data_IF_057449811431
#
_entry.id   IF_057449811431
#
_cell.length_a   1.000
_cell.length_b   1.000
_cell.length_c   1.000
_cell.angle_alpha   90.00
_cell.angle_beta   90.00
_cell.angle_gamma   90.00
#
_symmetry.space_group_name_H-M   'P 1'
#
loop_
_entity.id
_entity.type
_entity.pdbx_description
1 polymer ?
#
# COMPACT_ATOMS: atom_id res chain seq x y z
N UNK A 1 51.92 -0.70 -53.02
CA UNK A 1 51.17 -0.03 -53.85
C UNK A 1 49.58 -0.13 -53.96
N UNK A 2 49.53 0.12 -52.48
CA UNK A 2 48.05 1.15 -51.95
C UNK A 2 48.38 2.48 -51.74
N UNK A 3 47.62 2.92 -52.20
CA UNK A 3 46.96 4.92 -52.36
C UNK A 3 46.11 4.90 -53.87
N UNK A 4 45.13 5.03 -53.92
CA UNK A 4 43.86 5.81 -54.47
C UNK A 4 43.35 4.81 -55.19
N UNK A 5 42.59 3.81 -54.51
CA UNK A 5 41.74 2.42 -54.80
C UNK A 5 40.75 3.54 -54.58
N UNK A 6 40.29 3.63 -53.51
CA UNK A 6 38.96 4.43 -52.81
C UNK A 6 38.50 5.61 -53.71
N UNK A 7 39.27 6.34 -54.34
CA UNK A 7 38.77 7.42 -55.20
C UNK A 7 37.92 6.97 -56.64
N UNK A 8 39.13 5.90 -57.19
CA UNK A 8 38.56 5.26 -58.28
C UNK A 8 37.45 4.56 -57.93
N UNK A 9 37.11 3.83 -57.18
CA UNK A 9 35.60 2.99 -56.25
C UNK A 9 34.54 3.94 -56.60
N UNK A 10 34.73 5.48 -55.79
CA UNK A 10 34.16 6.37 -55.94
C UNK A 10 33.53 7.24 -57.29
N UNK A 11 34.67 7.04 -57.89
CA UNK A 11 34.35 7.82 -59.69
C UNK A 11 33.55 7.06 -60.27
N UNK A 12 33.62 5.89 -60.50
CA UNK A 12 33.07 4.50 -60.76
C UNK A 12 31.66 4.31 -60.40
N UNK A 13 31.53 4.42 -59.29
CA UNK A 13 30.14 4.54 -58.48
C UNK A 13 29.79 5.89 -58.82
N UNK A 14 30.01 7.00 -59.02
CA UNK A 14 29.32 7.97 -59.10
C UNK A 14 28.64 8.11 -60.85
N UNK A 15 29.60 7.66 -61.99
CA UNK A 15 29.28 6.93 -63.30
C UNK A 15 27.83 6.14 -63.28
N UNK A 16 27.97 5.19 -62.40
CA UNK A 16 26.69 4.02 -62.65
C UNK A 16 25.48 4.55 -61.91
N UNK A 17 25.75 5.83 -60.89
CA UNK A 17 24.69 6.27 -60.87
C UNK A 17 24.19 7.53 -61.57
N UNK A 18 24.62 8.17 -62.38
CA UNK A 18 24.35 9.27 -63.28
C UNK A 18 23.77 8.22 -64.13
N UNK A 19 24.42 7.14 -64.96
CA UNK A 19 23.62 6.39 -65.75
C UNK A 19 22.70 5.88 -65.58
N UNK A 20 22.53 5.11 -64.54
CA UNK A 20 20.98 4.87 -63.85
C UNK A 20 19.70 6.27 -63.45
N UNK A 21 20.32 7.06 -63.03
CA UNK A 21 19.76 8.34 -63.30
C UNK A 21 19.01 8.76 -64.62
N UNK A 22 20.12 8.77 -65.92
CA UNK A 22 20.02 8.89 -67.34
C UNK A 22 19.06 8.11 -67.98
N UNK A 23 19.04 6.74 -67.51
CA UNK A 23 18.50 5.36 -68.14
C UNK A 23 16.70 5.52 -67.28
N UNK A 24 16.76 6.26 -65.90
CA UNK A 24 15.34 6.18 -65.46
C UNK A 24 14.62 7.73 -66.62
N UNK A 25 15.02 8.36 -66.59
CA UNK A 25 14.69 9.97 -67.67
C UNK A 25 14.03 9.41 -68.91
N UNK A 26 15.10 8.69 -69.43
CA UNK A 26 14.61 8.08 -70.77
C UNK A 26 13.29 6.88 -70.94
N UNK A 27 13.36 6.28 -69.99
CA UNK A 27 12.11 4.87 -69.61
C UNK A 27 11.03 5.85 -69.23
N UNK A 28 11.30 7.40 -68.70
CA UNK A 28 10.01 8.51 -68.13
C UNK A 28 9.24 8.90 -69.39
N UNK A 29 10.18 9.30 -70.17
CA UNK A 29 9.82 9.50 -71.91
C UNK A 29 9.08 8.74 -72.80
N UNK A 30 9.01 7.08 -72.66
CA UNK A 30 8.42 6.21 -73.45
C UNK A 30 7.16 5.92 -72.62
N UNK A 31 6.52 6.52 -71.64
CA UNK A 31 4.56 6.21 -71.86
C UNK A 31 4.38 6.27 -72.46
N UNK A 32 4.40 7.56 -73.23
CA UNK A 32 3.64 7.88 -74.29
C UNK A 32 3.52 6.87 -75.52
N UNK A 33 4.33 5.92 -75.68
CA UNK A 33 4.78 5.10 -76.91
C UNK A 33 4.51 3.89 -76.43
N UNK A 34 4.25 3.45 -75.28
CA UNK A 34 3.91 2.07 -74.51
C UNK A 34 2.18 2.40 -74.31
N UNK A 35 2.03 2.99 -74.15
CA UNK A 35 0.74 3.69 -73.93
C UNK A 35 -0.13 4.73 -75.22
N UNK A 36 0.12 4.26 -76.50
CA UNK A 36 -0.37 5.03 -77.19
C UNK A 36 -2.15 6.05 -77.27
N UNK A 37 -2.39 6.80 -77.00
CA UNK A 37 -3.86 7.41 -76.71
C UNK A 37 -4.90 6.49 -77.86
N UNK A 38 -5.86 6.29 -77.26
CA UNK A 38 -7.00 5.43 -78.32
C UNK A 38 -7.21 6.64 -79.19
N UNK A 39 -7.11 5.97 -80.56
CA UNK A 39 -7.67 7.02 -81.66
C UNK A 39 -9.18 7.32 -81.66
N UNK A 40 -9.37 8.08 -81.41
CA UNK A 40 -11.16 8.43 -81.35
C UNK A 40 -11.66 8.52 -82.15
N UNK A 41 -12.09 7.82 -82.40
CA UNK A 41 -13.53 7.45 -83.22
C UNK A 41 -15.02 8.46 -82.74
N UNK A 42 -15.18 9.22 -82.92
CA UNK A 42 -16.21 9.65 -82.55
C UNK A 42 -17.66 9.12 -82.75
N UNK A 43 -17.76 9.04 -81.13
CA UNK A 43 -19.03 8.02 -80.99
C UNK A 43 -19.97 8.98 -80.58
N UNK A 44 -21.39 8.94 -80.42
CA UNK A 44 -21.99 10.00 -80.58
C UNK A 44 -22.10 9.65 -79.15
N UNK A 45 -21.87 11.61 -78.69
CA UNK A 45 -21.61 11.66 -77.00
C UNK A 45 -23.23 11.35 -76.50
N UNK A 46 -23.01 10.11 -75.90
CA UNK A 46 -24.22 9.75 -74.56
C UNK A 46 -24.36 11.20 -73.80
N UNK A 47 -25.34 12.06 -73.66
CA UNK A 47 -25.32 13.00 -72.07
C UNK A 47 -25.43 12.29 -71.28
N UNK A 48 -24.16 12.07 -70.54
CA UNK A 48 -24.04 11.66 -69.26
C UNK A 48 -23.66 12.97 -68.25
N UNK A 49 -24.41 13.36 -67.86
CA UNK A 49 -23.74 14.58 -66.91
C UNK A 49 -22.57 14.11 -65.57
N UNK A 50 -21.32 13.91 -66.07
CA UNK A 50 -20.55 13.18 -65.26
C UNK A 50 -19.94 13.63 -64.13
N UNK A 51 -19.93 15.73 -64.81
CA UNK A 51 -19.14 16.23 -63.72
C UNK A 51 -20.17 16.26 -62.55
N UNK A 52 -21.21 16.31 -62.29
CA UNK A 52 -21.85 16.35 -60.88
C UNK A 52 -21.82 15.04 -59.95
N UNK A 53 -21.86 13.93 -60.20
CA UNK A 53 -21.18 12.58 -60.41
C UNK A 53 -19.98 12.40 -59.57
N UNK A 54 -18.96 13.12 -60.49
CA UNK A 54 -18.18 12.85 -60.02
C UNK A 54 -17.29 13.99 -59.18
N UNK A 55 -17.71 14.63 -59.01
CA UNK A 55 -17.77 15.88 -57.65
C UNK A 55 -18.19 15.69 -56.23
N UNK A 56 -19.60 14.77 -56.77
CA UNK A 56 -20.34 14.06 -55.44
C UNK A 56 -19.46 13.06 -55.04
N UNK A 57 -18.95 12.13 -55.89
CA UNK A 57 -18.24 11.13 -55.33
C UNK A 57 -16.79 11.79 -54.93
N UNK A 58 -16.49 12.63 -54.99
CA UNK A 58 -15.14 13.69 -54.54
C UNK A 58 -15.06 14.24 -53.33
N UNK A 59 -16.56 14.61 -52.93
CA UNK A 59 -17.11 15.32 -51.59
C UNK A 59 -17.19 14.45 -50.73
N UNK A 60 -17.76 13.29 -51.42
CA UNK A 60 -18.26 11.98 -50.48
C UNK A 60 -17.56 11.38 -49.45
N UNK A 61 -16.13 11.65 -50.85
CA UNK A 61 -15.03 10.66 -49.93
C UNK A 61 -14.40 11.78 -49.22
N UNK A 62 -14.38 13.18 -49.31
CA UNK A 62 -13.56 14.05 -49.06
C UNK A 62 -14.13 13.97 -46.91
N UNK A 63 -15.32 14.06 -47.31
CA UNK A 63 -16.41 13.90 -46.06
C UNK A 63 -15.98 12.39 -45.45
N UNK A 64 -15.56 12.39 -44.31
CA UNK A 64 -15.24 10.87 -43.56
C UNK A 64 -16.82 10.58 -43.48
N UNK A 65 -17.24 9.63 -43.46
CA UNK A 65 -18.56 9.38 -42.83
C UNK A 65 -18.32 8.87 -41.27
N UNK A 66 -19.64 9.89 -40.78
CA UNK A 66 -19.89 9.39 -39.31
C UNK A 66 -20.23 8.57 -39.08
N UNK A 67 -19.94 7.25 -38.92
CA UNK A 67 -21.02 5.82 -38.32
C UNK A 67 -21.62 6.49 -36.74
N UNK A 68 -22.67 6.63 -36.80
CA UNK A 68 -23.91 6.87 -35.92
C UNK A 68 -23.51 5.56 -35.13
N UNK A 69 -23.08 5.53 -33.76
CA UNK A 69 -23.39 4.93 -32.56
C UNK A 69 -24.38 3.58 -32.53
N UNK A 70 -23.93 2.48 -32.82
CA UNK A 70 -25.39 1.70 -32.66
C UNK A 70 -25.87 1.44 -31.31
N UNK A 71 -27.44 1.30 -30.89
CA UNK A 71 -27.48 1.40 -29.61
C UNK A 71 -27.60 0.23 -29.17
N UNK A 72 -27.78 -0.65 -27.76
CA UNK A 72 -28.50 -1.33 -27.38
C UNK A 72 -30.18 -1.53 -26.95
N UNK A 73 -30.83 -2.49 -26.78
CA UNK A 73 -31.71 -2.48 -26.36
C UNK A 73 -32.14 -1.43 -24.95
N UNK A 74 -30.68 -1.32 -24.02
CA UNK A 74 -31.44 -1.01 -22.62
C UNK A 74 -30.41 1.06 -23.16
N UNK A 75 -30.25 0.91 -24.27
CA UNK A 75 -29.51 2.39 -24.82
C UNK A 75 -28.14 2.81 -24.84
N UNK A 76 -27.23 1.62 -24.43
CA UNK A 76 -25.60 1.80 -24.43
C UNK A 76 -25.24 1.60 -26.18
N UNK A 77 -24.63 2.65 -26.14
CA UNK A 77 -23.55 3.19 -27.37
C UNK A 77 -22.55 2.09 -27.49
N UNK A 78 -22.63 0.96 -28.58
CA UNK A 78 -21.90 0.04 -29.21
C UNK A 78 -21.21 0.10 -30.74
N UNK A 79 -19.93 -0.10 -30.67
CA UNK A 79 -19.05 0.26 -31.57
C UNK A 79 -19.67 -1.35 -32.65
N UNK A 80 -19.85 -0.88 -33.76
CA UNK A 80 -19.91 -1.84 -35.23
C UNK A 80 -18.75 -2.76 -35.09
N UNK A 81 -17.55 -2.13 -34.75
CA UNK A 81 -16.30 -3.12 -35.79
C UNK A 81 -15.87 -3.50 -34.15
N UNK A 82 -15.80 -3.53 -33.05
CA UNK A 82 -15.17 -4.29 -31.94
C UNK A 82 -16.57 -4.67 -31.40
N UNK A 83 -15.70 -5.76 -31.12
CA UNK A 83 -16.54 -6.94 -30.45
C UNK A 83 -16.88 -6.41 -28.84
N UNK A 84 -18.03 -6.79 -27.94
CA UNK A 84 -18.27 -6.65 -27.39
C UNK A 84 -18.50 -8.06 -26.31
N UNK A 85 -17.50 -7.59 -25.10
CA UNK A 85 -17.52 -8.69 -24.28
C UNK A 85 -18.53 -9.15 -23.36
N UNK A 86 -19.69 -10.61 -23.81
CA UNK A 86 -20.52 -11.00 -23.12
C UNK A 86 -20.48 -11.95 -21.75
N UNK A 87 -21.01 -11.84 -20.60
CA UNK A 87 -20.21 -12.89 -19.32
C UNK A 87 -21.45 -14.02 -19.42
N UNK A 88 -21.28 -14.61 -18.99
CA UNK A 88 -22.05 -16.17 -19.18
C UNK A 88 -22.03 -16.49 -17.41
N UNK A 89 -22.75 -16.22 -16.83
CA UNK A 89 -23.15 -16.94 -15.56
C UNK A 89 -22.77 -18.89 -15.01
N UNK A 90 -21.91 -19.35 -14.71
CA UNK A 90 -22.04 -20.94 -14.59
C UNK A 90 -23.38 -21.10 -14.29
N UNK A 91 -23.89 -22.28 -15.20
CA UNK A 91 -25.15 -22.90 -15.32
C UNK A 91 -25.82 -21.88 -15.48
N UNK A 92 -26.15 -20.52 -16.34
CA UNK A 92 -27.47 -19.92 -17.06
C UNK A 92 -26.83 -19.55 -18.40
N UNK A 93 -27.99 -19.76 -19.25
CA UNK A 93 -27.63 -19.54 -20.89
C UNK A 93 -27.92 -18.06 -20.95
N UNK A 94 -28.30 -17.30 -20.32
CA UNK A 94 -28.14 -16.02 -20.76
C UNK A 94 -27.17 -15.35 -20.64
N UNK A 95 -26.79 -14.72 -21.85
CA UNK A 95 -25.68 -13.63 -21.91
C UNK A 95 -25.99 -12.18 -20.73
N UNK A 96 -24.60 -11.47 -20.05
CA UNK A 96 -25.29 -10.57 -19.28
C UNK A 96 -23.97 -9.65 -20.38
N UNK A 97 -24.49 -8.36 -20.82
CA UNK A 97 -24.13 -7.01 -20.89
C UNK A 97 -23.55 -6.77 -19.52
N UNK A 98 -22.15 -6.62 -19.45
CA UNK A 98 -21.44 -5.96 -18.28
C UNK A 98 -21.25 -4.49 -18.75
N UNK A 99 -21.69 -3.81 -19.48
CA UNK A 99 -21.59 -2.46 -20.31
C UNK A 99 -23.05 -1.97 -19.71
N UNK A 100 -24.08 -2.61 -19.81
CA UNK A 100 -25.35 -2.05 -18.99
C UNK A 100 -25.27 -1.63 -18.15
N UNK A 101 -26.05 -0.81 -17.83
CA UNK A 101 -25.93 0.19 -16.23
C UNK A 101 -27.27 -0.62 -15.60
N UNK A 102 -28.14 -1.32 -15.89
CA UNK A 102 -29.03 -1.82 -15.94
C UNK A 102 -28.94 -3.46 -15.46
N UNK A 103 -28.10 -3.95 -16.01
CA UNK A 103 -27.39 -5.53 -15.46
C UNK A 103 -26.96 -5.43 -13.59
N UNK A 104 -27.44 -6.58 -13.48
CA UNK A 104 -27.36 -6.65 -11.81
C UNK A 104 -25.50 -6.94 -11.86
N UNK A 105 -25.08 -6.35 -10.85
CA UNK A 105 -23.96 -6.90 -10.44
C UNK A 105 -23.07 -8.22 -10.80
N UNK A 106 -22.03 -8.47 -11.10
CA UNK A 106 -21.50 -9.51 -11.26
C UNK A 106 -21.00 -10.28 -10.02
N UNK A 107 -20.36 -9.23 -9.00
CA UNK A 107 -19.87 -9.99 -7.97
C UNK A 107 -20.30 -8.49 -6.77
N UNK A 108 -21.96 -8.45 -6.53
CA UNK A 108 -21.99 -7.84 -5.81
C UNK A 108 -21.17 -7.59 -4.23
N UNK A 109 -20.96 -6.55 -3.93
CA UNK A 109 -21.71 -4.95 -3.91
C UNK A 109 -20.71 -4.25 -5.66
N UNK A 110 -20.06 -4.95 -5.64
CA UNK A 110 -18.97 -4.14 -6.71
C UNK A 110 -19.62 -3.67 -8.01
N UNK A 111 -20.49 -3.14 -8.28
CA UNK A 111 -21.08 -2.47 -9.60
C UNK A 111 -20.72 -2.69 -10.81
N UNK A 112 -20.78 -3.14 -12.07
CA UNK A 112 -19.78 -3.93 -13.00
C UNK A 112 -19.13 -2.48 -13.79
N UNK A 113 -19.48 -1.15 -13.72
CA UNK A 113 -19.17 0.01 -14.31
C UNK A 113 -17.77 -0.05 -13.97
N UNK A 114 -17.38 -0.48 -12.24
CA UNK A 114 -16.51 0.23 -11.32
C UNK A 114 -15.16 -0.84 -11.96
N UNK A 115 -15.42 -1.98 -12.48
CA UNK A 115 -14.41 -2.89 -12.98
C UNK A 115 -14.19 -2.39 -14.46
N UNK A 116 -14.95 -2.05 -15.09
CA UNK A 116 -15.11 -1.53 -16.53
C UNK A 116 -14.38 -0.32 -16.71
N UNK A 117 -14.41 0.91 -15.58
CA UNK A 117 -13.63 2.10 -15.63
C UNK A 117 -11.97 1.72 -15.24
N UNK A 118 -11.97 0.87 -14.27
CA UNK A 118 -10.56 0.53 -13.72
C UNK A 118 -9.62 -0.26 -14.90
N UNK A 119 -10.17 -0.80 -16.02
CA UNK A 119 -9.97 -1.76 -16.92
C UNK A 119 -9.84 -3.15 -16.58
N UNK A 120 -10.63 -3.56 -15.98
CA UNK A 120 -10.48 -4.52 -15.12
C UNK A 120 -11.61 -5.71 -15.54
N UNK A 121 -11.69 -5.79 -17.09
CA UNK A 121 -13.04 -6.05 -17.41
C UNK A 121 -13.16 -7.93 -17.52
N UNK A 122 -12.09 -8.01 -17.73
CA UNK A 122 -11.22 -9.72 -18.06
C UNK A 122 -11.52 -9.88 -16.71
N UNK A 123 -10.49 -9.65 -15.78
CA UNK A 123 -10.64 -9.90 -14.28
C UNK A 123 -12.06 -10.09 -13.79
N UNK A 124 -13.24 -9.24 -13.98
CA UNK A 124 -14.63 -10.31 -13.86
C UNK A 124 -15.11 -11.41 -13.84
N UNK A 125 -13.96 -11.83 -14.95
CA UNK A 125 -14.75 -13.20 -15.31
C UNK A 125 -14.48 -14.68 -14.40
N UNK A 126 -13.25 -14.15 -13.20
CA UNK A 126 -13.01 -15.14 -12.09
C UNK A 126 -14.23 -14.54 -10.81
N UNK A 127 -14.64 -16.14 -10.41
CA UNK A 127 -15.44 -16.61 -9.64
C UNK A 127 -14.88 -16.21 -8.20
N UNK A 128 -13.58 -15.76 -7.94
CA UNK A 128 -13.26 -14.84 -6.93
C UNK A 128 -12.43 -13.32 -6.33
N UNK A 129 -13.21 -12.51 -7.92
CA UNK A 129 -12.39 -11.19 -8.65
C UNK A 129 -12.18 -10.23 -7.55
N UNK A 130 -13.09 -10.29 -6.39
CA UNK A 130 -13.25 -9.44 -5.29
C UNK A 130 -12.56 -9.73 -4.21
N UNK A 131 -11.97 -10.91 -4.45
CA UNK A 131 -10.40 -11.88 -3.48
C UNK A 131 -9.47 -11.57 -3.84
N UNK A 132 -9.17 -11.09 -5.42
CA UNK A 132 -8.29 -11.12 -6.11
C UNK A 132 -7.11 -9.60 -6.08
N UNK A 133 -6.17 -9.58 -5.91
CA UNK A 133 -5.65 -8.81 -5.66
C UNK A 133 -4.66 -8.02 -7.46
N UNK A 134 -5.21 -7.15 -8.17
CA UNK A 134 -5.15 -6.94 -9.75
C UNK A 134 -3.45 -6.08 -10.02
N UNK A 135 -3.12 -5.42 -8.46
CA UNK A 135 -2.09 -4.53 -8.77
C UNK A 135 -0.71 -5.39 -8.11
N UNK A 136 -1.25 -6.13 -7.59
CA UNK A 136 -0.13 -6.75 -6.65
C UNK A 136 0.15 -5.91 -5.40
N UNK A 137 -0.59 -4.73 -5.25
CA UNK A 137 0.36 -3.84 -3.71
C UNK A 137 -0.33 -4.26 -2.67
N UNK A 138 -1.27 -6.02 -2.40
CA UNK A 138 -1.44 -6.19 -1.30
C UNK A 138 -3.03 -6.47 -0.74
N UNK A 139 -3.76 -5.52 -1.37
CA UNK A 139 -5.02 -5.09 -1.49
C UNK A 139 -6.32 -5.94 -1.95
N UNK A 140 -7.25 -6.33 -1.71
CA UNK A 140 -8.09 -7.13 -2.59
C UNK A 140 -8.95 -6.14 -3.39
N UNK A 141 -9.14 -6.20 -4.65
CA UNK A 141 -10.00 -5.43 -5.07
C UNK A 141 -11.20 -4.97 -4.61
N UNK A 142 -11.76 -5.57 -3.34
CA UNK A 142 -12.87 -5.92 -2.84
C UNK A 142 -12.95 -4.82 -1.73
N UNK A 143 -11.50 -4.71 -1.19
CA UNK A 143 -10.47 -4.08 0.22
C UNK A 143 -10.82 -2.33 -0.33
N UNK A 144 -9.94 -2.83 -1.88
CA UNK A 144 -10.48 -1.39 -2.53
C UNK A 144 -11.32 -0.29 -3.14
N UNK A 145 -12.48 -1.37 -3.44
CA UNK A 145 -13.84 -1.07 -3.81
C UNK A 145 -14.32 0.04 -2.37
N UNK A 146 -14.25 -0.64 -1.69
CA UNK A 146 -14.72 -0.20 0.15
C UNK A 146 -14.10 0.91 0.33
N UNK A 147 -13.03 1.04 0.23
CA UNK A 147 -11.36 2.67 0.83
C UNK A 147 -11.50 3.57 -0.34
N UNK A 148 -12.44 3.06 -1.59
CA UNK A 148 -12.51 3.66 -2.93
C UNK A 148 -10.85 4.45 -3.62
N UNK A 149 -9.95 3.11 -3.24
CA UNK A 149 -9.07 3.75 -3.82
C UNK A 149 -8.75 2.65 -5.78
N UNK A 150 -8.03 3.17 -6.48
CA UNK A 150 -7.79 2.28 -7.43
C UNK A 150 -7.20 1.29 -7.65
N UNK A 151 -7.46 -0.04 -7.76
CA UNK A 151 -7.22 -1.45 -8.35
C UNK A 151 -6.50 -1.47 -9.34
N UNK A 152 -6.11 -0.94 -10.28
CA UNK A 152 -5.09 -0.52 -10.77
C UNK A 152 -3.98 -0.13 -11.01
N UNK A 153 -3.60 1.10 -9.75
CA UNK A 153 -2.16 1.58 -9.38
C UNK A 153 -1.83 1.74 -8.09
N UNK A 154 -0.93 0.39 -8.17
CA UNK A 154 -0.31 0.46 -6.80
C UNK A 154 0.25 1.49 -6.03
N UNK A 155 -0.13 2.68 -6.34
CA UNK A 155 0.36 3.39 -5.69
C UNK A 155 -1.07 3.98 -4.53
N UNK A 156 -2.04 3.85 -4.94
CA UNK A 156 -2.88 4.30 -4.69
C UNK A 156 -3.97 2.70 -4.09
N UNK A 157 -3.23 2.80 -2.62
CA UNK A 157 -3.84 1.25 -2.32
C UNK A 157 -4.92 2.23 -0.75
N UNK A 158 -6.01 1.31 0.40
CA UNK A 158 -6.12 1.53 1.15
C UNK A 158 -5.04 2.19 2.12
N UNK A 159 -5.50 1.87 3.71
CA UNK A 159 -4.90 2.14 4.79
C UNK A 159 -4.38 1.16 4.89
N UNK A 160 -2.59 1.16 4.92
CA UNK A 160 -2.08 -0.09 5.50
C UNK A 160 -2.15 -0.58 6.81
N UNK A 161 -2.83 0.27 7.70
CA UNK A 161 -3.33 -0.19 9.27
C UNK A 161 -4.48 -1.36 9.06
N UNK A 162 -5.13 -1.54 8.04
CA UNK A 162 -6.13 -2.52 8.25
C UNK A 162 -5.24 -4.27 8.05
N UNK A 163 -3.77 -3.75 7.39
CA UNK A 163 -2.85 -5.05 7.22
C UNK A 163 -1.76 -5.48 8.34
N UNK A 164 -2.43 -4.41 9.64
CA UNK A 164 -1.45 -4.66 10.71
C UNK A 164 -1.96 -6.29 11.04
N UNK A 165 -0.98 -6.82 11.71
CA UNK A 165 -1.06 -8.49 11.99
C UNK A 165 0.05 -8.13 13.17
N UNK A 166 -0.73 -9.05 14.82
CA UNK A 166 0.25 -9.45 15.74
C UNK A 166 1.13 -10.92 15.31
N UNK A 167 1.90 -10.75 15.06
CA UNK A 167 2.69 -11.78 15.24
C UNK A 167 3.12 -12.48 16.72
N UNK A 168 4.00 -11.97 17.43
CA UNK A 168 4.14 -12.51 18.96
C UNK A 168 4.30 -11.44 20.10
N UNK A 169 4.03 -11.28 21.06
CA UNK A 169 4.45 -10.10 21.73
C UNK A 169 5.57 -10.83 22.81
N UNK A 170 6.32 -10.01 23.62
CA UNK A 170 7.12 -9.94 24.34
C UNK A 170 7.53 -9.66 25.42
N UNK A 171 7.12 -10.73 26.53
CA UNK A 171 7.37 -9.47 28.05
C UNK A 171 8.30 -10.28 28.74
N UNK A 172 9.00 -8.61 29.21
CA UNK A 172 9.72 -8.62 30.28
C UNK A 172 9.32 -8.34 31.53
N UNK A 173 9.76 -9.20 32.26
CA UNK A 173 9.55 -9.01 33.82
C UNK A 173 9.85 -8.67 34.86
N UNK A 174 9.46 -7.40 35.80
CA UNK A 174 10.63 -7.40 36.63
C UNK A 174 9.55 -6.79 38.12
N UNK A 175 11.19 -6.62 39.11
CA UNK A 175 10.23 -6.39 40.48
C UNK A 175 10.89 -5.29 40.84
N UNK A 176 10.23 -4.49 41.66
CA UNK A 176 10.97 -3.06 42.14
C UNK A 176 10.83 -3.52 43.63
N UNK A 177 11.81 -3.41 44.84
CA UNK A 177 12.07 -3.21 45.97
C UNK A 177 12.56 -2.24 46.41
N UNK A 178 12.10 -1.87 48.05
CA UNK A 178 12.85 -0.49 48.78
C UNK A 178 13.58 -0.72 50.27
N UNK A 179 14.29 -0.66 50.77
CA UNK A 179 14.47 -0.31 52.23
C UNK A 179 14.33 0.79 52.64
N UNK A 180 13.54 0.87 53.79
CA UNK A 180 13.47 2.19 54.34
C UNK A 180 14.37 2.09 55.75
N UNK A 181 15.26 3.64 55.46
CA UNK A 181 16.48 3.33 56.48
C UNK A 181 15.77 4.78 57.39
N UNK A 182 14.92 5.45 57.94
CA UNK A 182 14.18 6.10 58.30
C UNK A 182 14.38 7.49 57.53
N UNK A 183 13.43 8.80 57.91
CA UNK A 183 13.65 9.90 57.33
C UNK A 183 12.89 10.16 56.48
N UNK A 184 12.38 9.16 55.97
CA UNK A 184 11.47 9.37 54.53
C UNK A 184 11.97 9.07 53.18
N UNK A 185 13.36 8.92 53.25
CA UNK A 185 14.21 8.16 52.12
C UNK A 185 13.92 6.74 51.68
N UNK A 186 14.33 6.63 50.75
CA UNK A 186 14.22 4.98 50.37
C UNK A 186 15.12 4.56 49.61
N UNK A 187 16.34 3.37 50.02
CA UNK A 187 17.15 2.62 49.15
C UNK A 187 16.01 1.48 48.12
N UNK A 188 16.62 2.08 46.74
CA UNK A 188 16.02 0.81 45.96
C UNK A 188 16.52 -0.31 45.15
N UNK A 189 15.67 -1.61 44.94
CA UNK A 189 16.53 -2.80 44.13
C UNK A 189 15.41 -2.76 42.71
N UNK A 190 15.76 -3.44 41.79
CA UNK A 190 14.98 -4.08 40.87
C UNK A 190 16.32 -5.29 40.38
N UNK A 191 15.00 -6.19 40.27
CA UNK A 191 15.63 -6.99 39.68
C UNK A 191 14.65 -7.89 38.34
N UNK A 192 14.98 -8.42 37.01
CA UNK A 192 14.47 -8.45 36.09
C UNK A 192 14.79 -9.17 34.79
N UNK A 193 14.19 -8.70 33.68
CA UNK A 193 14.64 -9.31 32.44
C UNK A 193 14.59 -7.96 31.56
N UNK A 194 16.05 -7.87 31.02
CA UNK A 194 16.37 -6.57 30.23
C UNK A 194 17.05 -7.24 28.72
N UNK A 195 16.36 -7.02 27.84
CA UNK A 195 17.40 -7.19 26.38
C UNK A 195 17.04 -8.98 26.58
N UNK A 196 16.51 -9.70 26.86
CA UNK A 196 16.31 -10.93 27.00
C UNK A 196 17.29 -11.81 28.19
N UNK A 197 18.03 -10.80 28.69
CA UNK A 197 18.90 -11.50 29.75
C UNK A 197 18.46 -10.72 31.28
N UNK A 198 18.70 -11.65 32.29
CA UNK A 198 18.78 -11.80 33.57
C UNK A 198 19.77 -10.16 33.79
N UNK A 199 18.80 -9.15 34.37
CA UNK A 199 19.17 -7.90 34.70
C UNK A 199 18.69 -7.05 36.36
N UNK A 200 19.89 -6.43 36.74
CA UNK A 200 19.29 -6.66 38.00
C UNK A 200 20.17 -4.66 37.96
N UNK A 201 19.63 -3.74 38.90
CA UNK A 201 20.24 -2.53 39.87
C UNK A 201 19.68 -2.29 41.18
N UNK A 202 20.88 -1.81 41.71
CA UNK A 202 20.48 -1.00 42.88
C UNK A 202 21.31 0.30 43.03
N UNK A 203 20.47 0.87 44.35
CA UNK A 203 21.32 2.44 44.72
C UNK A 203 22.62 1.61 45.56
N UNK A 204 23.86 2.55 45.27
CA UNK A 204 25.20 1.84 45.55
C UNK A 204 25.50 2.87 46.81
N UNK A 205 26.36 2.43 47.67
CA UNK A 205 26.76 3.32 48.70
C UNK A 205 26.00 3.69 49.66
N UNK A 206 25.12 3.15 50.12
CA UNK A 206 24.11 3.86 51.21
C UNK A 206 23.40 5.01 50.60
N UNK A 207 23.44 5.10 49.09
CA UNK A 207 22.68 6.13 48.58
C UNK A 207 20.92 6.12 49.22
N UNK A 208 19.96 6.95 49.25
CA UNK A 208 18.76 7.22 49.14
C UNK A 208 17.94 8.12 48.16
N UNK A 209 16.88 7.76 47.92
CA UNK A 209 15.94 8.91 47.04
C UNK A 209 15.19 9.21 47.73
N UNK A 210 14.76 10.75 48.32
CA UNK A 210 13.64 11.26 48.48
C UNK A 210 12.56 11.81 47.59
N UNK A 211 11.43 12.18 47.71
CA UNK A 211 10.36 12.32 46.98
C UNK A 211 10.65 13.45 45.73
N UNK A 212 10.36 12.97 44.39
CA UNK A 212 10.56 13.48 43.54
C UNK A 212 12.18 13.23 42.94
N UNK A 213 13.07 12.32 43.33
CA UNK A 213 14.21 11.99 42.68
C UNK A 213 13.95 10.58 42.29
N UNK A 214 14.46 10.91 40.77
CA UNK A 214 14.97 9.97 39.80
C UNK A 214 15.82 9.10 40.48
N UNK A 215 15.56 7.34 40.11
CA UNK A 215 16.90 7.35 40.83
C UNK A 215 17.18 6.02 39.58
N UNK A 216 18.37 4.72 40.32
CA UNK A 216 19.43 3.95 39.62
C UNK A 216 20.08 4.91 38.70
N UNK A 217 21.81 5.07 39.21
CA UNK A 217 22.37 5.82 38.66
C UNK A 217 23.46 5.05 37.25
N UNK A 218 23.13 3.42 37.58
CA UNK A 218 23.51 2.66 36.36
C UNK A 218 22.82 1.99 35.28
N UNK A 219 23.32 1.66 33.87
CA UNK A 219 22.42 0.62 33.53
C UNK A 219 22.50 -0.27 34.51
N UNK A 220 21.60 -1.46 34.56
CA UNK A 220 20.34 -1.45 33.40
C UNK A 220 19.20 -0.60 34.60
N UNK A 221 18.18 -0.55 33.59
CA UNK A 221 17.58 0.60 34.25
C UNK A 221 17.46 2.18 34.38
N UNK A 222 18.59 2.57 34.13
CA UNK A 222 19.18 3.98 34.63
C UNK A 222 17.82 4.99 34.09
N UNK A 223 18.00 5.77 35.51
CA UNK A 223 17.34 7.21 35.19
C UNK A 223 15.39 6.48 35.33
N UNK A 224 15.09 5.36 35.00
CA UNK A 224 14.02 4.50 35.05
C UNK A 224 12.55 5.18 35.96
N UNK A 225 13.04 5.38 37.07
CA UNK A 225 12.05 5.06 38.24
C UNK A 225 12.07 6.62 39.04
N UNK A 226 10.89 7.60 39.29
CA UNK A 226 10.74 8.31 40.01
C UNK A 226 9.81 8.23 41.47
N UNK A 227 10.95 8.35 42.50
CA UNK A 227 10.03 8.10 43.46
C UNK A 227 8.93 9.46 43.96
N UNK A 228 7.66 9.01 44.18
CA UNK A 228 6.45 9.98 44.41
C UNK A 228 6.41 10.20 45.86
N UNK A 229 6.20 9.35 46.43
CA UNK A 229 6.12 9.20 47.83
C UNK A 229 5.38 8.00 48.67
N UNK A 230 5.86 7.82 49.91
CA UNK A 230 5.40 6.67 51.22
C UNK A 230 4.60 7.19 51.77
N UNK A 231 3.70 5.85 51.43
CA UNK A 231 2.42 5.87 51.77
C UNK A 231 2.20 4.92 53.41
N UNK A 232 1.68 5.01 54.21
CA UNK A 232 0.95 3.85 55.16
C UNK A 232 0.09 3.54 54.94
N UNK A 233 -0.13 1.92 54.83
CA UNK A 233 -1.48 1.46 54.42
C UNK A 233 -1.57 0.18 55.72
N UNK A 234 -2.84 0.19 56.19
CA UNK A 234 -3.02 -0.98 56.86
C UNK A 234 -3.32 -2.15 55.81
N UNK A 235 -2.62 -3.10 56.29
CA UNK A 235 -3.11 -4.26 55.91
C UNK A 235 -3.30 -5.74 56.78
N UNK A 236 -4.01 -5.99 57.07
CA UNK A 236 -4.43 -7.00 58.11
C UNK A 236 -4.34 -6.86 59.40
N UNK A 237 -4.37 -5.40 59.64
CA UNK A 237 -4.27 -4.91 61.04
C UNK A 237 -2.83 -4.22 61.30
N UNK A 238 -2.27 -4.52 60.62
CA UNK A 238 -0.41 -4.43 60.80
C UNK A 238 -0.21 -3.15 59.64
N UNK A 239 0.56 -2.34 60.01
CA UNK A 239 1.12 -0.85 59.53
C UNK A 239 1.83 -1.47 58.33
N UNK A 240 1.86 -1.11 56.91
CA UNK A 240 2.63 -1.49 56.00
C UNK A 240 3.21 -0.08 55.36
N UNK A 241 4.49 -0.11 54.95
CA UNK A 241 4.85 0.97 54.27
C UNK A 241 4.96 0.90 52.74
N UNK A 242 4.11 1.26 52.14
CA UNK A 242 4.39 1.40 50.54
C UNK A 242 4.62 2.73 49.53
N UNK A 243 5.50 2.35 49.02
CA UNK A 243 6.35 3.61 48.05
C UNK A 243 5.40 3.74 46.43
N UNK A 244 5.18 4.74 46.28
CA UNK A 244 4.70 5.20 45.59
C UNK A 244 5.62 5.94 44.26
N UNK A 245 6.02 4.82 42.99
CA UNK A 245 6.96 5.48 41.85
C UNK A 245 6.68 5.68 41.05
N UNK A 246 6.81 6.62 39.82
CA UNK A 246 6.32 6.48 38.39
C UNK A 246 7.42 6.06 37.24
N UNK A 247 7.25 5.37 36.95
CA UNK A 247 7.98 5.32 35.47
C UNK A 247 7.87 6.66 34.51
N UNK A 248 9.38 6.51 34.25
CA UNK A 248 9.83 7.75 33.59
C UNK A 248 10.13 6.82 31.82
N UNK A 249 10.55 6.01 31.71
CA UNK A 249 9.85 5.11 30.82
C UNK A 249 9.53 5.42 29.34
N UNK A 250 10.11 6.01 28.30
CA UNK A 250 9.17 6.71 27.20
C UNK A 250 8.01 5.58 26.99
N UNK A 251 7.08 6.09 26.63
CA UNK A 251 5.69 5.52 26.40
C UNK A 251 4.81 5.10 27.75
N UNK A 252 5.41 4.94 29.06
CA UNK A 252 5.23 4.81 30.32
C UNK A 252 5.24 5.95 31.74
N UNK A 253 5.47 7.28 30.88
CA UNK A 253 5.80 7.93 31.67
C UNK A 253 4.10 8.75 32.18
N UNK A 254 4.36 8.58 33.50
CA UNK A 254 3.14 8.74 34.33
C UNK A 254 2.31 7.64 34.72
N UNK A 255 3.12 6.53 34.61
CA UNK A 255 2.39 5.01 35.02
C UNK A 255 2.83 4.94 36.85
N UNK A 256 1.89 5.00 37.56
CA UNK A 256 2.59 4.92 38.67
C UNK A 256 2.59 3.33 39.09
N UNK A 257 3.28 3.01 40.11
CA UNK A 257 3.17 1.97 40.89
C UNK A 257 3.18 2.16 42.31
N UNK A 258 2.60 1.12 42.80
CA UNK A 258 2.48 0.85 44.24
C UNK A 258 3.95 -0.18 44.88
N UNK A 259 4.61 -0.41 45.30
CA UNK A 259 5.69 -0.82 45.54
C UNK A 259 5.29 -0.92 47.58
N UNK A 260 4.86 -2.28 47.50
CA UNK A 260 4.67 -2.70 49.52
C UNK A 260 5.91 -2.87 49.34
N UNK A 261 6.21 -2.55 51.37
CA UNK A 261 7.86 -2.82 51.95
C UNK A 261 7.28 -4.59 52.28
N UNK A 262 8.36 -4.91 52.31
CA UNK A 262 8.36 -6.65 52.31
C UNK A 262 9.20 -7.81 51.65
N UNK A 263 9.02 -9.51 51.79
CA UNK A 263 9.15 -10.15 50.72
C UNK A 263 8.34 -10.37 49.38
N UNK A 264 7.13 -9.64 49.62
CA UNK A 264 6.25 -9.96 48.49
C UNK A 264 6.52 -8.95 47.18
N UNK A 265 7.14 -10.07 46.54
CA UNK A 265 7.64 -8.51 45.02
C UNK A 265 6.42 -8.70 44.42
N UNK A 266 6.12 -7.49 43.67
CA UNK A 266 5.08 -6.76 42.83
C UNK A 266 5.76 -7.24 41.42
N UNK A 267 5.19 -7.93 40.50
CA UNK A 267 6.14 -8.65 39.60
C UNK A 267 5.31 -7.91 38.58
N UNK A 268 5.85 -6.42 37.69
CA UNK A 268 5.64 -5.70 36.85
C UNK A 268 6.18 -6.25 35.72
N UNK A 269 5.85 -6.11 34.39
CA UNK A 269 6.20 -6.29 33.30
C UNK A 269 6.52 -5.34 32.13
N UNK A 270 6.98 -5.20 31.28
CA UNK A 270 7.47 -4.66 30.12
C UNK A 270 6.91 -5.32 28.91
N UNK A 271 6.06 -4.96 27.84
CA UNK A 271 5.62 -5.55 26.77
C UNK A 271 6.09 -4.89 25.22
N UNK A 272 6.37 -6.03 24.45
CA UNK A 272 6.83 -5.33 23.06
C UNK A 272 5.83 -6.26 22.26
N UNK A 273 5.27 -5.61 21.71
CA UNK A 273 4.66 -6.45 20.39
C UNK A 273 5.76 -6.46 19.47
N UNK A 274 5.54 -7.98 18.49
CA UNK A 274 6.30 -7.98 17.65
C UNK A 274 5.04 -8.05 16.25
N UNK A 275 4.89 -6.81 15.51
CA UNK A 275 3.97 -6.64 14.44
C UNK A 275 4.47 -6.59 12.65
N UNK A 276 3.51 -6.99 11.93
CA UNK A 276 3.75 -7.05 10.21
C UNK A 276 2.94 -6.89 9.69
N UNK A 277 3.12 -6.74 8.22
CA UNK A 277 2.15 -5.79 7.54
C UNK A 277 1.60 -7.57 7.02
N UNK A 278 0.41 -7.83 6.77
CA UNK A 278 -0.28 -8.87 5.83
C UNK A 278 -0.24 -8.67 4.07
N UNK A 279 1.10 -8.32 3.75
CA UNK A 279 0.88 -7.84 2.65
C UNK A 279 1.98 -8.31 1.67
N UNK A 280 2.17 -9.04 0.34
CA UNK A 280 3.11 -9.98 0.14
C UNK A 280 4.61 -8.95 0.07
N UNK A 281 4.60 -7.80 -0.57
CA UNK A 281 5.86 -6.93 0.19
C UNK A 281 6.32 -6.91 1.23
N UNK A 282 5.61 -6.79 2.36
CA UNK A 282 6.35 -6.70 3.60
C UNK A 282 5.73 -8.00 5.03
N UNK A 283 5.33 -8.84 4.49
CA UNK A 283 5.39 -10.32 5.05
C UNK A 283 5.68 -10.82 5.78
N UNK A 284 7.19 -10.74 5.44
CA UNK A 284 8.41 -11.84 6.47
C UNK A 284 8.66 -10.17 6.93
N UNK A 285 8.34 -8.65 6.91
CA UNK A 285 8.82 -7.69 7.57
C UNK A 285 8.29 -7.63 9.29
N UNK A 286 8.90 -8.29 10.32
CA UNK A 286 8.37 -8.12 11.84
C UNK A 286 9.06 -6.84 12.31
N UNK A 287 8.40 -6.29 12.66
CA UNK A 287 9.06 -5.20 13.75
C UNK A 287 8.83 -4.82 14.54
N UNK A 288 9.40 -4.05 15.57
CA UNK A 288 9.12 -4.22 17.20
C UNK A 288 8.53 -2.76 17.79
N UNK A 289 7.32 -2.97 18.84
CA UNK A 289 7.12 -1.34 19.21
C UNK A 289 6.58 -2.04 20.44
N UNK A 290 7.13 -1.38 21.74
CA UNK A 290 6.93 -1.37 22.47
C UNK A 290 5.59 -0.26 23.42
N UNK A 291 4.66 -1.33 24.39
CA UNK A 291 3.93 -1.11 24.92
C UNK A 291 3.71 1.55 25.51
N UNK A 292 3.08 1.98 24.69
CA UNK A 292 3.03 3.28 25.15
C UNK A 292 3.89 3.83 23.77
N UNK A 293 4.43 3.18 22.81
CA UNK A 293 5.37 3.82 21.70
C UNK A 293 4.06 4.37 20.28
N UNK A 294 4.58 5.01 19.72
CA UNK A 294 4.32 5.75 18.68
C UNK A 294 4.76 5.22 17.50
N UNK A 295 4.35 4.78 16.37
CA UNK A 295 5.02 3.92 15.17
C UNK A 295 4.36 4.45 13.46
N UNK A 296 5.01 4.94 12.61
CA UNK A 296 4.80 4.87 11.25
C UNK A 296 4.10 3.63 10.59
N UNK A 297 3.68 3.46 9.46
CA UNK A 297 3.40 2.52 8.37
C UNK A 297 3.53 3.17 7.02
N UNK A 298 4.43 2.43 6.23
CA UNK A 298 5.31 1.42 6.37
C UNK A 298 5.94 1.77 7.51
N UNK A 299 6.92 1.00 8.28
CA UNK A 299 7.69 0.20 9.20
C UNK A 299 8.86 1.44 9.34
N UNK A 300 9.13 2.83 9.95
CA UNK A 300 10.37 3.55 9.73
C UNK A 300 10.40 3.99 11.13
N UNK A 301 11.59 3.36 11.85
CA UNK A 301 12.38 3.71 13.42
C UNK A 301 12.30 5.35 13.06
N UNK A 302 12.79 6.15 11.96
CA UNK A 302 13.32 7.54 12.15
C UNK A 302 11.96 8.53 10.51
N UNK A 303 10.80 8.22 11.11
CA UNK A 303 9.85 8.53 10.50
C UNK A 303 9.26 9.79 11.49
N UNK A 304 9.11 10.99 11.16
CA UNK A 304 9.00 12.29 11.52
C UNK A 304 7.67 12.31 11.98
N UNK A 305 6.88 11.63 10.88
CA UNK A 305 4.95 11.17 11.68
C UNK A 305 5.19 10.19 12.13
N UNK A 306 4.70 9.74 13.14
CA UNK A 306 4.29 8.26 13.54
C UNK A 306 2.86 8.34 14.29
N UNK A 307 1.47 8.38 13.48
CA UNK A 307 0.46 8.60 13.52
C UNK A 307 -0.07 7.72 14.74
N UNK A 308 0.62 6.21 14.49
CA UNK A 308 0.01 5.24 15.23
C UNK A 308 0.45 4.57 16.64
N UNK A 309 0.01 4.61 17.66
CA UNK A 309 0.64 3.91 19.09
C UNK A 309 0.14 2.56 19.54
N UNK A 310 0.93 2.08 19.99
CA UNK A 310 0.16 0.65 20.60
C UNK A 310 -0.10 1.18 22.13
N UNK A 311 -1.50 1.32 22.35
CA UNK A 311 -1.67 1.66 23.82
C UNK A 311 -1.53 0.86 24.87
N UNK A 312 -1.73 -0.59 24.65
CA UNK A 312 -1.75 -1.19 25.70
C UNK A 312 -1.59 -2.89 25.21
N UNK A 313 -0.98 -3.90 26.09
CA UNK A 313 -0.87 -5.63 25.49
C UNK A 313 -2.10 -5.85 26.65
N UNK A 314 -3.02 -6.83 26.46
CA UNK A 314 -3.48 -7.65 27.29
C UNK A 314 -2.64 -8.04 28.22
N UNK A 315 -3.04 -8.37 29.24
CA UNK A 315 -2.36 -8.87 30.24
C UNK A 315 -2.23 -10.23 30.58
N UNK A 316 -2.88 -11.04 28.99
CA UNK A 316 -2.27 -12.35 28.96
C UNK A 316 -1.25 -12.91 27.85
N UNK A 317 -0.61 -11.26 27.32
CA UNK A 317 0.16 -11.63 26.37
C UNK A 317 -0.76 -11.67 24.62
N UNK A 318 -1.66 -11.94 24.66
CA UNK A 318 -2.13 -12.84 23.61
C UNK A 318 -3.24 -11.47 22.48
N UNK A 319 -3.06 -10.51 22.95
CA UNK A 319 -4.00 -8.76 22.69
C UNK A 319 -3.03 -7.92 23.00
N UNK A 320 -3.05 -6.62 21.45
CA UNK A 320 -2.85 -5.48 21.60
C UNK A 320 -3.47 -4.31 21.06
N UNK A 321 -3.32 -3.02 21.72
CA UNK A 321 -4.64 -2.48 21.27
C UNK A 321 -3.76 -1.36 20.35
N UNK A 322 -4.55 -0.93 19.36
CA UNK A 322 -3.67 0.01 18.51
C UNK A 322 -4.51 1.26 18.72
N UNK A 323 -4.19 2.35 18.36
CA UNK A 323 -4.63 3.64 18.06
C UNK A 323 -4.53 4.56 17.19
N UNK A 324 -4.92 4.88 16.45
CA UNK A 324 -4.57 5.94 14.94
C UNK A 324 -5.81 7.00 15.58
N UNK A 325 -5.19 8.00 14.95
CA UNK A 325 -6.11 9.29 14.57
C UNK A 325 -6.99 9.12 12.97
N UNK A 326 -8.24 9.34 12.83
CA UNK A 326 -9.13 9.39 11.80
C UNK A 326 -9.86 11.18 11.82
N UNK A 327 -9.80 11.68 10.71
CA UNK A 327 -10.12 13.38 10.58
C UNK A 327 -10.83 13.74 12.62
N UNK A 328 -9.36 13.68 13.02
CA UNK A 328 -9.88 13.99 14.81
C UNK A 328 -10.83 13.24 15.77
N UNK A 329 -10.61 12.14 15.18
CA UNK A 329 -11.38 11.09 16.30
C UNK A 329 -10.25 10.00 16.38
N UNK A 330 -10.19 9.34 17.68
CA UNK A 330 -9.09 8.54 17.61
C UNK A 330 -10.04 7.16 17.52
N UNK A 331 -9.72 6.31 16.83
CA UNK A 331 -9.78 4.95 16.42
C UNK A 331 -9.28 3.99 17.64
N UNK A 332 -9.86 2.45 17.74
CA UNK A 332 -8.97 1.31 18.37
C UNK A 332 -8.81 0.33 17.71
N UNK A 333 -7.81 -0.37 17.62
CA UNK A 333 -7.93 -1.27 17.07
C UNK A 333 -7.38 -2.68 17.91
N UNK A 334 -8.44 -3.67 18.05
CA UNK A 334 -7.70 -4.38 19.39
C UNK A 334 -7.15 -5.85 17.97
N UNK A 335 -5.90 -6.54 18.08
CA UNK A 335 -5.31 -7.42 17.33
C UNK A 335 -4.86 -8.73 17.90
N UNK A 336 -5.07 -9.84 17.80
CA UNK A 336 -5.31 -11.18 18.04
C UNK A 336 -3.91 -11.96 17.53
N UNK A 337 -2.68 -12.22 18.54
CA UNK A 337 -1.56 -13.12 18.02
C UNK A 337 -2.57 -14.62 17.58
N UNK A 338 -2.05 -14.59 16.00
CA UNK A 338 -2.36 -15.15 14.79
C UNK A 338 -1.42 -16.86 15.84
N UNK A 339 -2.37 -18.40 15.63
CA UNK A 339 -2.02 -19.26 16.36
C UNK A 339 -1.43 -20.60 14.77
#
# INVERSE_FOLDING_TARGET
MKDNYEKIFLGVAAVIAIAMVVLGVMKLGAVEEEFPAATENPQPAIPFDKEVEISQAVTTLSTAPTVDPVRTAAGREVEVFTGVDLFVRKGAETPVDIGDSNEKPVHPPIPNSWWLTHGMGDEMGYGNAPQRDFDEDGFSNGEEFEAKTAPNDKSSFPSLFAKVRLASVEQEQWYLRFSNFGGGSLSFRIEGIQDGKKAENRMRGGATAAPGDIFFADAPYQNRFKFVELKQVEANGIPKDLAVVEDQKEGKAGKVYEIPAGSHQTLQSDYTARLYLDTPAEENNVFEVEEGMSFSLPYDENAQNKPYTLKEIGGDGTTATLLWDNNGETQELELKVEN
#
